data_IF_313225199627
#
_entry.id   IF_313225199627
#
_cell.length_a   1.000
_cell.length_b   1.000
_cell.length_c   1.000
_cell.angle_alpha   90.00
_cell.angle_beta   90.00
_cell.angle_gamma   90.00
#
_symmetry.space_group_name_H-M   'P 1'
#
loop_
_entity.id
_entity.type
_entity.pdbx_description
1 polymer ?
#
# COMPACT_ATOMS: atom_id res chain seq x y z
N UNK A 1 -55.91 47.13 -11.53
CA UNK A 1 -55.00 46.34 -11.47
C UNK A 1 -53.53 47.01 -11.32
N UNK A 2 -53.31 47.16 -10.12
CA UNK A 2 -51.85 47.65 -10.01
C UNK A 2 -51.14 46.43 -10.61
N UNK A 3 -49.82 47.14 -10.54
CA UNK A 3 -48.95 47.65 -9.83
C UNK A 3 -47.37 47.68 -10.90
N UNK A 4 -47.02 48.68 -10.94
CA UNK A 4 -45.87 49.25 -10.26
C UNK A 4 -44.15 48.86 -11.39
N UNK A 5 -43.44 50.05 -11.43
CA UNK A 5 -41.93 50.23 -12.27
C UNK A 5 -40.84 49.33 -11.42
N UNK A 6 -40.26 48.73 -12.32
CA UNK A 6 -39.13 48.49 -11.59
C UNK A 6 -37.91 49.12 -12.82
N UNK A 7 -36.85 49.97 -11.81
CA UNK A 7 -35.55 50.51 -12.29
C UNK A 7 -34.81 49.19 -12.24
N UNK A 8 -33.82 49.67 -13.41
CA UNK A 8 -32.66 48.99 -13.43
C UNK A 8 -31.55 49.39 -13.03
N UNK A 9 -30.97 48.37 -12.13
CA UNK A 9 -29.81 48.56 -11.47
C UNK A 9 -28.74 48.84 -11.87
N UNK A 10 -28.37 50.14 -12.30
CA UNK A 10 -26.52 50.58 -12.75
C UNK A 10 -25.51 49.42 -11.60
N UNK A 11 -24.83 48.48 -12.35
CA UNK A 11 -23.81 47.24 -11.62
C UNK A 11 -22.47 48.65 -12.08
N UNK A 12 -22.16 48.95 -10.39
CA UNK A 12 -21.19 49.52 -10.08
C UNK A 12 -19.74 48.32 -9.94
N UNK A 13 -19.05 48.96 -10.87
CA UNK A 13 -18.11 48.09 -11.07
C UNK A 13 -16.78 48.17 -9.96
N UNK A 14 -16.67 47.71 -9.01
CA UNK A 14 -15.76 47.52 -7.77
C UNK A 14 -14.89 46.42 -8.44
N UNK A 15 -13.14 46.92 -8.43
CA UNK A 15 -12.53 46.51 -8.15
C UNK A 15 -12.21 44.32 -8.05
N UNK A 16 -12.06 43.56 -8.62
CA UNK A 16 -12.46 42.18 -8.41
C UNK A 16 -11.20 41.75 -7.58
N UNK A 17 -9.92 42.69 -8.05
CA UNK A 17 -8.36 42.57 -7.41
C UNK A 17 -8.39 43.00 -6.18
N UNK A 18 -9.20 43.93 -5.44
CA UNK A 18 -9.06 43.75 -4.27
C UNK A 18 -9.49 42.27 -3.65
N UNK A 19 -10.71 42.13 -3.79
CA UNK A 19 -10.75 40.82 -3.34
C UNK A 19 -9.71 39.58 -3.05
N UNK A 20 -9.09 39.44 -4.39
CA UNK A 20 -8.12 38.59 -4.82
C UNK A 20 -6.78 38.66 -3.45
N UNK A 21 -6.53 40.03 -3.97
CA UNK A 21 -5.32 40.83 -2.98
C UNK A 21 -5.36 40.70 -1.23
N UNK A 22 -7.02 40.82 -1.17
CA UNK A 22 -7.07 40.17 0.53
C UNK A 22 -6.77 38.79 0.49
N UNK A 23 -7.56 37.71 -0.49
CA UNK A 23 -7.40 36.35 -0.06
C UNK A 23 -5.15 35.76 -0.55
N UNK A 24 -5.00 36.48 -1.49
CA UNK A 24 -3.30 36.43 -1.31
C UNK A 24 -2.71 36.56 0.29
N UNK A 25 -2.87 37.87 0.77
CA UNK A 25 -2.44 38.26 2.13
C UNK A 25 -2.95 37.24 3.04
N UNK A 26 -3.52 37.00 3.13
CA UNK A 26 -4.68 35.83 4.35
C UNK A 26 -3.82 34.97 4.22
N UNK A 27 -3.52 34.17 3.09
CA UNK A 27 -2.96 33.08 2.28
C UNK A 27 -1.35 33.04 3.27
N UNK A 28 -0.65 34.14 2.81
CA UNK A 28 0.77 34.10 3.41
C UNK A 28 0.85 34.73 5.41
N UNK A 29 -0.20 35.06 5.39
CA UNK A 29 -0.68 35.04 6.87
C UNK A 29 -0.36 33.93 8.14
N UNK A 30 -0.98 33.04 6.98
CA UNK A 30 -1.27 31.14 7.12
C UNK A 30 -0.21 30.65 7.64
N UNK A 31 1.04 30.54 6.58
CA UNK A 31 2.06 30.23 6.37
C UNK A 31 3.55 30.81 7.69
N UNK A 32 3.05 31.98 7.63
CA UNK A 32 4.22 33.02 9.44
C UNK A 32 3.80 31.85 10.32
N UNK A 33 2.63 31.01 10.64
CA UNK A 33 2.92 30.57 11.81
C UNK A 33 3.26 29.18 12.21
N UNK A 34 3.66 28.39 10.72
CA UNK A 34 4.31 27.21 10.68
C UNK A 34 5.79 27.32 10.25
N UNK A 35 6.79 27.86 11.36
CA UNK A 35 7.90 28.04 11.49
C UNK A 35 7.91 27.05 12.49
N UNK A 36 8.16 26.03 12.47
CA UNK A 36 8.97 24.86 13.48
C UNK A 36 9.71 24.34 12.81
N UNK A 37 10.90 25.22 13.56
CA UNK A 37 12.90 24.22 13.57
C UNK A 37 12.85 23.29 14.31
N UNK A 38 12.89 21.68 13.58
CA UNK A 38 13.68 21.13 14.04
C UNK A 38 14.56 20.27 13.07
N UNK A 39 15.79 20.21 13.01
CA UNK A 39 16.55 19.17 14.25
C UNK A 39 16.60 17.93 13.42
N UNK A 40 18.04 18.06 13.24
CA UNK A 40 18.36 16.33 12.96
C UNK A 40 17.38 15.12 13.38
N UNK A 41 16.78 14.14 12.46
CA UNK A 41 16.69 13.02 12.93
C UNK A 41 16.73 12.25 11.96
N UNK A 42 17.86 11.68 11.23
CA UNK A 42 17.94 10.47 10.20
C UNK A 42 16.69 9.63 10.33
N UNK A 43 15.40 9.35 9.94
CA UNK A 43 14.71 8.05 9.72
C UNK A 43 15.59 7.37 8.54
N UNK A 44 16.06 6.33 9.12
CA UNK A 44 16.29 5.17 8.05
C UNK A 44 15.11 4.50 8.16
N UNK A 45 13.83 4.93 6.57
CA UNK A 45 12.89 4.51 6.09
C UNK A 45 13.92 3.34 5.10
N UNK A 46 13.53 1.91 5.84
CA UNK A 46 13.69 0.75 5.37
C UNK A 46 13.13 0.72 3.75
N UNK A 47 14.46 0.51 3.18
CA UNK A 47 14.42 1.06 1.54
C UNK A 47 13.59 -0.66 1.15
N UNK A 48 12.45 -0.37 1.33
CA UNK A 48 12.05 -1.35 0.79
C UNK A 48 12.51 -1.46 -1.10
N UNK A 49 13.00 -2.89 -1.55
CA UNK A 49 13.16 -2.56 -2.54
C UNK A 49 12.15 -2.74 -4.10
N UNK A 50 12.41 -1.06 -4.20
CA UNK A 50 12.01 -0.60 -5.55
C UNK A 50 13.13 -1.41 -6.57
N UNK A 51 11.88 -2.13 -7.52
CA UNK A 51 12.70 -2.80 -8.62
C UNK A 51 11.51 -2.88 -10.01
N UNK A 52 11.03 -1.68 -10.50
CA UNK A 52 10.57 -1.67 -11.54
C UNK A 52 9.50 -2.42 -12.72
N UNK A 53 8.42 -1.90 -12.46
CA UNK A 53 7.48 -2.71 -13.36
C UNK A 53 5.64 -2.24 -13.20
N UNK A 54 5.39 -0.81 -13.45
CA UNK A 54 3.94 -0.17 -13.28
C UNK A 54 3.25 -0.93 -13.95
N UNK A 55 3.40 -2.15 -14.51
CA UNK A 55 2.10 -2.80 -14.89
C UNK A 55 1.78 -3.56 -13.50
N UNK A 56 2.33 -4.08 -12.72
CA UNK A 56 2.17 -4.86 -12.02
C UNK A 56 1.36 -5.07 -10.56
N UNK A 57 1.33 -3.63 -10.12
CA UNK A 57 0.19 -3.51 -9.04
C UNK A 57 -0.95 -3.19 -8.56
N UNK A 58 -1.82 -3.98 -10.10
CA UNK A 58 -2.79 -4.52 -10.08
C UNK A 58 -3.36 -5.74 -9.78
N UNK A 59 -1.73 -6.55 -10.76
CA UNK A 59 -1.82 -7.83 -10.72
C UNK A 59 -1.62 -8.28 -9.20
N UNK A 60 -0.66 -7.85 -8.44
CA UNK A 60 -0.61 -8.38 -7.01
C UNK A 60 -1.74 -8.29 -5.96
N UNK A 61 -2.97 -7.50 -6.80
CA UNK A 61 -4.26 -7.67 -5.56
C UNK A 61 -5.24 -8.88 -5.90
N UNK A 62 -4.87 -9.60 -6.63
CA UNK A 62 -5.41 -10.64 -6.59
C UNK A 62 -4.63 -11.70 -6.23
N UNK A 63 -3.11 -11.83 -5.82
CA UNK A 63 -2.68 -12.50 -5.31
C UNK A 63 -3.35 -13.57 -3.64
N UNK A 64 -3.05 -15.04 -3.33
CA UNK A 64 -3.54 -14.74 -1.89
C UNK A 64 -2.82 -14.67 -1.25
N UNK A 65 -1.52 -14.12 -1.47
CA UNK A 65 -0.92 -13.72 -0.33
C UNK A 65 -0.24 -12.13 -0.45
N UNK A 66 -0.83 -11.24 0.48
CA UNK A 66 -0.48 -9.77 0.44
C UNK A 66 0.54 -9.67 1.57
N UNK A 67 1.14 -11.04 2.59
CA UNK A 67 2.24 -10.62 3.16
C UNK A 67 3.13 -11.74 3.85
N UNK A 68 4.07 -11.99 3.61
CA UNK A 68 4.57 -13.64 4.22
C UNK A 68 4.95 -13.21 5.66
N UNK A 69 5.21 -14.50 6.07
CA UNK A 69 5.54 -14.74 7.46
C UNK A 69 7.42 -15.42 7.72
N UNK A 70 7.77 -14.96 8.33
CA UNK A 70 9.28 -15.48 8.62
C UNK A 70 9.04 -16.37 9.97
N UNK A 71 10.05 -16.74 10.32
CA UNK A 71 10.27 -17.18 11.70
C UNK A 71 9.71 -18.71 12.05
N UNK A 72 9.26 -18.99 10.93
CA UNK A 72 8.16 -20.40 11.86
C UNK A 72 8.83 -21.72 11.73
N UNK A 73 8.82 -22.47 12.92
CA UNK A 73 9.39 -23.78 13.15
C UNK A 73 8.98 -25.09 11.71
N UNK A 74 9.48 -25.70 11.54
CA UNK A 74 9.03 -26.49 10.26
C UNK A 74 8.29 -27.81 11.16
N UNK A 75 8.28 -28.12 12.13
CA UNK A 75 7.47 -29.00 13.14
C UNK A 75 6.19 -28.69 13.34
N UNK A 76 5.56 -27.12 12.90
CA UNK A 76 4.38 -26.72 12.91
C UNK A 76 3.62 -26.80 11.98
N UNK A 77 4.29 -26.69 10.63
CA UNK A 77 3.92 -27.06 9.46
C UNK A 77 3.12 -28.39 9.29
N UNK A 78 1.74 -28.17 9.07
CA UNK A 78 1.17 -29.60 8.95
C UNK A 78 1.20 -29.94 7.53
N UNK A 79 1.05 -28.72 6.65
CA UNK A 79 1.18 -29.10 5.17
C UNK A 79 1.68 -28.06 4.34
N UNK A 80 1.73 -27.61 3.05
CA UNK A 80 2.43 -26.89 2.62
C UNK A 80 1.30 -26.77 1.15
N UNK A 81 1.25 -25.75 0.38
CA UNK A 81 0.79 -26.09 -0.96
C UNK A 81 1.57 -24.85 -1.68
N UNK A 82 1.87 -24.94 -2.64
CA UNK A 82 3.02 -24.08 -3.66
C UNK A 82 2.12 -23.51 -4.99
N UNK A 83 1.61 -22.39 -5.18
CA UNK A 83 1.27 -22.02 -6.33
C UNK A 83 1.92 -21.49 -7.15
N UNK A 84 2.29 -21.47 -8.51
CA UNK A 84 3.04 -21.28 -9.21
C UNK A 84 2.29 -19.79 -9.75
N UNK A 85 3.13 -19.15 -10.58
CA UNK A 85 2.85 -17.91 -11.17
C UNK A 85 1.39 -18.26 -12.23
N UNK A 86 0.81 -17.57 -12.40
CA UNK A 86 -0.54 -17.00 -12.94
C UNK A 86 -0.91 -16.12 -13.81
N UNK A 87 -1.96 -15.85 -14.55
CA UNK A 87 -2.40 -14.65 -15.39
C UNK A 87 -3.13 -13.83 -13.97
N UNK A 88 -3.59 -13.89 -12.94
CA UNK A 88 -3.85 -13.19 -12.05
C UNK A 88 -2.48 -13.00 -10.68
N UNK A 89 -1.67 -13.81 -11.09
CA UNK A 89 -0.80 -13.36 -9.82
C UNK A 89 0.50 -13.89 -9.99
N UNK A 90 1.83 -12.98 -10.66
CA UNK A 90 2.59 -13.42 -11.40
C UNK A 90 3.78 -13.89 -10.62
N UNK A 91 3.47 -13.70 -9.34
CA UNK A 91 4.37 -14.20 -8.16
C UNK A 91 4.12 -15.59 -8.07
N UNK A 92 4.81 -16.77 -7.30
CA UNK A 92 4.91 -17.72 -6.93
C UNK A 92 4.48 -17.31 -5.19
N UNK A 93 3.28 -18.51 -4.79
CA UNK A 93 3.21 -18.66 -3.44
C UNK A 93 3.01 -19.85 -2.88
N UNK A 94 3.63 -19.36 -1.37
CA UNK A 94 3.77 -20.76 -0.67
C UNK A 94 3.08 -20.56 0.32
N UNK A 95 1.54 -21.24 0.38
CA UNK A 95 1.11 -21.14 1.64
C UNK A 95 1.05 -22.24 2.31
N UNK A 96 1.56 -22.55 4.01
CA UNK A 96 1.69 -22.83 4.76
C UNK A 96 0.23 -24.11 5.52
N UNK A 97 -0.46 -24.46 5.75
CA UNK A 97 -1.44 -24.93 7.07
C UNK A 97 -0.79 -25.45 8.14
N UNK A 98 -0.41 -24.45 9.24
CA UNK A 98 0.01 -24.43 10.72
C UNK A 98 -0.86 -26.26 11.14
N UNK A 99 -0.16 -26.79 12.33
CA UNK A 99 -0.95 -27.92 13.09
C UNK A 99 -2.03 -27.38 13.84
N UNK A 100 -1.89 -25.87 14.17
CA UNK A 100 -2.91 -25.18 14.94
C UNK A 100 -4.69 -24.44 13.80
N UNK A 101 -4.44 -25.00 12.57
CA UNK A 101 -5.12 -25.07 11.71
C UNK A 101 -5.07 -23.45 10.90
N UNK A 102 -4.13 -22.75 11.45
CA UNK A 102 -3.97 -21.00 10.88
C UNK A 102 -3.12 -21.67 9.34
N UNK A 103 -3.58 -20.98 8.48
CA UNK A 103 -2.86 -20.59 7.08
C UNK A 103 -2.18 -19.30 7.42
N UNK A 104 -0.95 -19.98 6.92
CA UNK A 104 0.19 -18.51 6.58
C UNK A 104 1.20 -18.83 5.30
N UNK A 105 1.19 -17.24 4.95
CA UNK A 105 2.15 -17.38 3.60
C UNK A 105 3.70 -17.39 3.94
N UNK A 106 4.37 -18.00 3.22
CA UNK A 106 5.94 -17.80 3.29
C UNK A 106 6.43 -17.28 2.31
N UNK A 107 7.66 -16.81 2.73
CA UNK A 107 8.58 -15.92 1.14
C UNK A 107 9.15 -17.37 0.28
N UNK A 108 8.86 -17.50 -0.96
CA UNK A 108 9.07 -18.36 -1.55
C UNK A 108 11.12 -18.10 -2.37
N UNK A 109 11.32 -17.25 -2.09
CA UNK A 109 13.39 -16.54 -1.78
C UNK A 109 13.86 -16.88 -0.56
N UNK A 110 13.10 -17.40 -0.03
CA UNK A 110 14.10 -17.07 1.06
C UNK A 110 14.44 -18.53 1.23
N UNK A 111 16.04 -18.83 1.52
CA UNK A 111 16.37 -19.95 1.65
C UNK A 111 15.85 -21.38 2.43
N UNK A 112 15.42 -20.48 3.80
CA UNK A 112 15.02 -21.45 5.02
C UNK A 112 13.58 -21.97 4.32
N UNK A 113 12.60 -21.13 3.49
CA UNK A 113 11.70 -21.65 3.06
C UNK A 113 11.87 -23.19 1.64
N UNK A 114 13.05 -22.64 1.07
CA UNK A 114 13.27 -24.20 0.26
C UNK A 114 13.45 -25.05 0.42
N UNK A 115 14.59 -24.95 1.68
CA UNK A 115 15.15 -26.07 2.29
C UNK A 115 13.50 -26.75 2.87
N UNK A 116 12.48 -26.02 3.98
CA UNK A 116 11.24 -26.78 4.36
C UNK A 116 10.28 -27.62 2.99
N UNK A 117 10.07 -26.65 2.24
CA UNK A 117 9.41 -26.92 0.98
C UNK A 117 10.37 -29.00 0.72
N UNK A 118 10.87 -28.50 0.22
CA UNK A 118 12.37 -29.63 -0.17
C UNK A 118 11.84 -30.88 0.83
N UNK A 119 12.24 -30.87 1.80
CA UNK A 119 12.31 -31.82 3.26
C UNK A 119 10.61 -32.35 3.09
N UNK A 120 9.75 -31.35 2.84
CA UNK A 120 8.55 -32.01 2.98
C UNK A 120 8.32 -32.37 1.16
N UNK A 121 8.91 -32.24 0.53
CA UNK A 121 8.28 -33.28 -0.69
C UNK A 121 9.25 -34.72 -0.81
N UNK A 122 10.19 -34.12 -0.12
CA UNK A 122 11.14 -35.74 0.01
C UNK A 122 10.62 -37.07 1.19
N UNK A 123 9.56 -36.33 1.97
CA UNK A 123 9.73 -37.04 3.30
C UNK A 123 8.44 -37.98 2.73
N UNK A 124 7.65 -37.50 1.91
CA UNK A 124 6.32 -38.32 1.42
C UNK A 124 6.43 -39.38 0.56
N UNK A 125 8.25 -39.32 0.24
CA UNK A 125 8.02 -40.16 -0.69
C UNK A 125 9.02 -41.65 -0.38
N UNK A 126 9.11 -41.93 0.93
CA UNK A 126 9.46 -42.80 2.11
C UNK A 126 8.57 -43.68 2.62
N UNK A 127 6.89 -43.52 2.71
CA UNK A 127 5.59 -43.90 3.15
C UNK A 127 5.03 -45.17 2.11
N UNK A 128 5.25 -44.88 0.96
CA UNK A 128 4.78 -45.91 0.06
C UNK A 128 6.22 -47.59 0.33
#
# INVERSE_FOLDING_TARGET
MSLRLDTIPSCKSARPFHALQVLLLLSLLLTALASSSNGQTKRNLEKSKEESGDIDSYAELRCMCMKTTSGIHPRNIQSLEVIGKGIHCNKVEVIATLKDGRKICLDPDAPRIKKIVQKKLEGDESAD
#
